data_IF_606438672733
#
_entry.id   IF_606438672733
#
_cell.length_a   1.000
_cell.length_b   1.000
_cell.length_c   1.000
_cell.angle_alpha   90.00
_cell.angle_beta   90.00
_cell.angle_gamma   90.00
#
_symmetry.space_group_name_H-M   'P 1'
#
loop_
_entity.id
_entity.type
_entity.pdbx_description
1 polymer ?
#
# COMPACT_ATOMS: atom_id res chain seq x y z
N UNK A 1 -3.07 -30.93 13.66
CA UNK A 1 -3.97 -29.56 12.94
C UNK A 1 -4.27 -28.93 13.97
N UNK A 2 -4.21 -28.98 15.16
CA UNK A 2 -4.90 -28.42 16.41
C UNK A 2 -4.06 -27.25 17.54
N UNK A 3 -2.63 -27.57 17.01
CA UNK A 3 -1.62 -26.46 18.10
C UNK A 3 -1.13 -25.41 17.33
N UNK A 4 -1.35 -24.79 16.21
CA UNK A 4 -1.04 -23.55 15.89
C UNK A 4 -2.20 -22.74 16.40
N UNK A 5 -3.17 -22.93 15.93
CA UNK A 5 -4.44 -22.27 16.29
C UNK A 5 -4.85 -21.61 17.60
N UNK A 6 -4.23 -22.49 18.66
CA UNK A 6 -4.41 -21.83 20.25
C UNK A 6 -3.35 -20.87 20.47
N UNK A 7 -1.97 -20.81 19.62
CA UNK A 7 -1.02 -20.19 20.19
C UNK A 7 -1.18 -18.61 20.10
N UNK A 8 -1.98 -18.42 19.32
CA UNK A 8 -2.37 -16.96 18.61
C UNK A 8 -3.46 -15.98 19.67
N UNK A 9 -3.60 -16.37 20.62
CA UNK A 9 -5.22 -15.86 21.17
C UNK A 9 -4.86 -14.84 22.76
N UNK A 10 -2.89 -14.65 22.56
CA UNK A 10 -2.83 -13.65 23.52
C UNK A 10 -2.48 -12.21 23.37
N UNK A 11 -2.63 -11.51 22.71
CA UNK A 11 -3.20 -10.17 22.33
C UNK A 11 -4.53 -9.62 21.96
N UNK A 12 -5.20 -10.41 22.43
CA UNK A 12 -6.68 -9.94 22.12
C UNK A 12 -6.66 -8.58 23.00
N UNK A 13 -6.23 -6.99 22.30
CA UNK A 13 -6.46 -5.64 22.82
C UNK A 13 -8.04 -5.93 22.97
N UNK A 14 -8.73 -5.97 23.92
CA UNK A 14 -9.69 -5.85 23.85
C UNK A 14 -10.26 -4.32 23.81
N UNK A 15 -11.24 -3.64 22.74
CA UNK A 15 -11.17 -2.29 22.63
C UNK A 15 -11.97 -2.12 24.02
N UNK A 16 -11.32 -1.48 25.19
CA UNK A 16 -11.82 -0.78 25.89
C UNK A 16 -12.36 0.48 25.33
N UNK A 17 -13.60 0.59 25.40
CA UNK A 17 -14.17 1.82 24.82
C UNK A 17 -14.57 2.33 26.00
N UNK A 18 -13.57 3.00 26.12
CA UNK A 18 -13.35 4.60 27.19
C UNK A 18 -15.19 4.94 26.70
N UNK A 19 -16.34 5.00 27.69
CA UNK A 19 -17.36 5.91 27.39
C UNK A 19 -17.49 7.17 26.86
N UNK A 20 -17.60 7.25 25.64
CA UNK A 20 -17.99 8.62 24.96
C UNK A 20 -18.71 9.37 25.79
N UNK A 21 -17.58 10.97 25.93
CA UNK A 21 -18.48 11.65 26.96
C UNK A 21 -19.81 12.12 26.16
N UNK A 22 -20.66 12.06 26.86
CA UNK A 22 -22.43 11.96 26.64
C UNK A 22 -22.65 13.29 26.11
N UNK A 23 -22.84 13.57 24.70
CA UNK A 23 -23.88 14.93 24.07
C UNK A 23 -23.78 15.43 22.85
N UNK A 24 -22.00 14.73 22.45
CA UNK A 24 -21.53 15.97 21.00
C UNK A 24 -21.76 14.61 19.73
N UNK A 25 -22.34 14.37 18.79
CA UNK A 25 -22.26 13.78 17.98
C UNK A 25 -21.02 13.57 17.47
N UNK A 26 -20.31 12.08 17.38
CA UNK A 26 -18.94 12.13 17.19
C UNK A 26 -19.11 12.54 15.67
N UNK A 27 -17.54 13.44 15.36
CA UNK A 27 -17.34 13.62 14.03
C UNK A 27 -16.54 12.94 12.85
N UNK A 28 -16.81 12.77 11.86
CA UNK A 28 -16.76 11.71 10.75
C UNK A 28 -15.25 12.40 10.38
N UNK A 29 -14.28 11.70 10.47
CA UNK A 29 -12.88 12.03 9.29
C UNK A 29 -12.93 10.47 8.57
N UNK A 30 -12.62 11.26 7.07
CA UNK A 30 -11.81 10.69 5.83
C UNK A 30 -10.67 10.77 5.95
N UNK A 31 -9.57 9.96 5.78
CA UNK A 31 -8.40 10.14 5.92
C UNK A 31 -7.83 9.64 4.71
N UNK A 32 -7.65 10.20 3.57
CA UNK A 32 -5.87 10.00 2.71
C UNK A 32 -5.12 9.11 3.06
N UNK A 33 -5.12 8.13 3.34
CA UNK A 33 -4.06 7.20 4.06
C UNK A 33 -2.93 6.91 3.32
N UNK A 34 -2.37 7.30 2.25
CA UNK A 34 -1.22 7.24 1.36
C UNK A 34 -0.49 8.56 1.71
N UNK A 35 -1.32 10.08 2.17
CA UNK A 35 -1.19 11.13 2.25
C UNK A 35 0.21 11.17 3.67
N UNK A 36 -0.32 10.54 4.20
CA UNK A 36 0.68 10.90 5.73
C UNK A 36 1.38 9.25 5.72
N UNK A 37 1.57 8.12 4.91
CA UNK A 37 2.98 7.41 4.99
C UNK A 37 4.47 7.84 5.87
N UNK A 38 4.31 8.99 5.41
CA UNK A 38 5.57 9.65 6.15
C UNK A 38 5.39 9.68 7.57
N UNK A 39 4.68 9.88 8.32
CA UNK A 39 3.72 9.92 9.81
C UNK A 39 3.78 8.53 10.35
N UNK A 40 3.65 7.35 9.20
CA UNK A 40 3.75 5.70 10.11
C UNK A 40 5.11 5.56 9.73
N UNK A 41 6.14 5.60 8.33
CA UNK A 41 6.92 4.85 7.98
C UNK A 41 8.24 5.92 7.82
N UNK A 42 9.43 5.28 8.31
CA UNK A 42 10.65 6.24 8.18
C UNK A 42 10.53 5.91 6.84
N UNK A 43 10.75 6.79 6.56
CA UNK A 43 11.53 7.11 4.94
C UNK A 43 12.87 6.44 5.03
N UNK A 44 12.80 5.46 3.43
CA UNK A 44 14.15 5.07 3.28
C UNK A 44 14.39 3.50 4.72
N UNK A 45 13.51 3.26 5.43
CA UNK A 45 13.49 1.99 5.64
C UNK A 45 12.13 1.26 6.34
N UNK A 46 12.82 0.18 4.83
CA UNK A 46 11.47 -0.63 4.53
C UNK A 46 11.10 -1.94 5.68
N UNK A 47 11.53 -1.94 6.53
CA UNK A 47 11.62 -2.87 7.62
C UNK A 47 10.76 -2.34 8.87
N UNK A 48 10.60 -0.90 8.64
CA UNK A 48 9.81 -0.02 10.32
C UNK A 48 8.44 0.10 10.69
N UNK A 49 7.44 -1.29 9.85
CA UNK A 49 5.95 -1.81 9.39
C UNK A 49 6.15 -1.78 11.49
N UNK A 50 6.74 -2.22 11.98
CA UNK A 50 6.09 -2.25 13.31
C UNK A 50 5.92 -1.61 13.73
N UNK A 51 7.01 -0.76 13.70
CA UNK A 51 6.86 0.99 14.00
C UNK A 51 5.69 1.93 13.34
N UNK A 52 5.41 1.95 12.31
CA UNK A 52 3.79 2.39 11.37
C UNK A 52 3.05 1.96 11.82
N UNK A 53 2.84 0.49 12.69
CA UNK A 53 1.50 -0.04 13.32
C UNK A 53 1.69 0.74 14.94
N UNK A 54 2.35 0.87 15.19
CA UNK A 54 1.84 1.76 16.35
C UNK A 54 1.83 3.15 16.27
N UNK A 55 2.37 3.63 15.41
CA UNK A 55 1.80 5.09 14.98
C UNK A 55 0.63 5.07 14.21
N UNK A 56 -0.18 4.18 13.98
CA UNK A 56 -1.27 3.82 13.13
C UNK A 56 -2.28 3.74 14.35
N UNK A 57 -1.55 3.22 15.68
CA UNK A 57 -2.46 2.67 16.88
C UNK A 57 -2.58 3.48 17.65
N UNK A 58 -1.43 4.51 18.11
CA UNK A 58 -1.44 5.81 18.10
C UNK A 58 -2.69 6.72 17.59
N UNK A 59 -2.49 6.75 16.91
CA UNK A 59 -3.32 7.58 15.84
C UNK A 59 -5.22 7.19 16.39
N UNK A 60 -5.12 5.93 16.24
CA UNK A 60 -6.28 5.59 16.19
C UNK A 60 -7.03 5.42 18.08
N UNK A 61 -6.42 5.31 18.83
CA UNK A 61 -6.22 5.72 20.13
C UNK A 61 -7.15 6.94 20.10
N UNK A 62 -6.05 8.08 20.06
CA UNK A 62 -6.02 9.51 20.00
C UNK A 62 -7.43 10.15 19.15
N UNK A 63 -8.37 9.42 17.97
CA UNK A 63 -9.05 10.00 17.48
C UNK A 63 -10.32 9.26 18.18
N UNK A 64 -10.50 8.34 18.73
CA UNK A 64 -11.33 7.89 19.95
C UNK A 64 -11.48 8.65 21.28
N UNK A 65 -10.43 9.31 21.69
CA UNK A 65 -10.69 9.90 22.82
C UNK A 65 -11.18 11.31 22.20
N UNK A 66 -10.82 11.76 21.03
CA UNK A 66 -11.42 13.33 20.59
C UNK A 66 -12.21 13.31 20.25
N UNK A 67 -13.35 11.42 20.45
CA UNK A 67 -14.62 11.13 19.61
C UNK A 67 -14.63 11.79 18.04
N UNK A 68 -13.70 11.17 17.39
CA UNK A 68 -13.18 10.97 15.94
C UNK A 68 -13.57 10.27 15.50
N UNK A 69 -14.43 9.61 14.64
CA UNK A 69 -14.58 8.53 13.49
C UNK A 69 -13.60 8.38 12.56
N UNK A 70 -12.83 7.95 12.50
CA UNK A 70 -11.99 7.67 11.24
C UNK A 70 -12.07 6.30 10.43
N UNK A 71 -12.22 6.61 9.13
CA UNK A 71 -12.34 5.81 7.95
C UNK A 71 -11.73 6.10 6.88
N UNK A 72 -10.83 5.14 6.47
CA UNK A 72 -9.59 5.65 5.58
C UNK A 72 -9.71 4.98 4.09
N UNK A 73 -9.14 6.05 3.09
CA UNK A 73 -9.46 5.67 1.83
C UNK A 73 -8.04 5.83 1.29
N UNK A 74 -8.20 4.53 0.17
CA UNK A 74 -6.52 3.94 -0.71
C UNK A 74 -7.39 3.69 -2.08
N UNK A 75 -6.28 4.13 -3.04
CA UNK A 75 -6.10 4.26 -3.98
C UNK A 75 -6.11 2.38 -4.40
N UNK A 76 -6.82 1.63 -5.16
CA UNK A 76 -7.22 0.34 -5.64
C UNK A 76 -6.57 0.30 -7.18
N UNK A 77 -6.74 1.28 -8.12
CA UNK A 77 -6.25 0.99 -9.22
C UNK A 77 -5.77 2.50 -9.86
N UNK A 78 -5.64 2.51 -11.31
CA UNK A 78 -4.93 3.84 -11.81
C UNK A 78 -6.08 4.15 -12.98
N UNK A 79 -6.77 4.62 -12.91
CA UNK A 79 -8.05 4.64 -14.07
C UNK A 79 -7.05 5.24 -15.06
N UNK A 80 -7.04 6.64 -14.92
CA UNK A 80 -6.99 7.65 -16.08
C UNK A 80 -5.32 7.68 -16.65
N UNK A 81 -5.47 7.56 -18.24
CA UNK A 81 -4.26 7.91 -18.54
C UNK A 81 -3.09 8.66 -18.04
N UNK A 82 -3.75 9.93 -17.72
CA UNK A 82 -2.89 11.01 -16.96
C UNK A 82 -1.74 10.61 -15.85
N UNK A 83 -2.89 9.84 -15.18
CA UNK A 83 -2.20 9.36 -13.68
C UNK A 83 -1.48 8.23 -13.95
N UNK A 84 -1.49 7.08 -15.07
CA UNK A 84 -0.83 6.27 -15.55
C UNK A 84 0.42 6.44 -15.71
N UNK A 85 0.74 7.72 -16.53
CA UNK A 85 1.71 8.52 -17.08
C UNK A 85 2.58 9.12 -15.82
N UNK A 86 2.06 9.65 -15.22
CA UNK A 86 2.65 10.28 -13.97
C UNK A 86 3.21 9.46 -13.27
N UNK A 87 2.27 8.08 -12.89
CA UNK A 87 2.98 6.96 -12.29
C UNK A 87 4.32 5.91 -13.10
N UNK A 88 4.18 5.91 -14.01
CA UNK A 88 5.23 5.49 -14.82
C UNK A 88 6.43 6.31 -14.58
N UNK A 89 6.57 7.66 -15.19
CA UNK A 89 7.85 8.49 -15.06
C UNK A 89 8.22 8.24 -13.18
N UNK A 90 7.21 8.68 -12.65
CA UNK A 90 8.05 8.12 -11.40
C UNK A 90 8.60 6.83 -11.27
N UNK A 91 8.26 6.03 -11.70
CA UNK A 91 8.63 4.46 -11.36
C UNK A 91 10.33 4.51 -12.49
N UNK A 92 10.25 5.13 -13.03
CA UNK A 92 11.16 5.29 -14.25
C UNK A 92 12.06 6.00 -13.35
N UNK A 93 11.98 7.30 -12.70
CA UNK A 93 12.86 7.80 -12.20
C UNK A 93 13.37 7.21 -10.82
N UNK A 94 12.77 6.51 -10.27
CA UNK A 94 12.74 5.03 -9.21
C UNK A 94 14.14 4.42 -9.80
N UNK A 95 13.52 3.73 -10.84
CA UNK A 95 15.29 2.75 -11.64
C UNK A 95 15.95 3.57 -11.70
N UNK A 96 15.87 4.57 -12.61
CA UNK A 96 17.04 5.45 -13.25
C UNK A 96 18.22 5.89 -11.72
N UNK A 97 17.57 6.49 -10.89
CA UNK A 97 18.23 7.04 -10.00
C UNK A 97 18.90 5.96 -8.72
N UNK A 98 18.71 4.34 -8.66
CA UNK A 98 18.25 4.19 -7.63
C UNK A 98 18.07 3.94 -6.38
N UNK A 99 16.73 4.84 -6.73
CA UNK A 99 16.01 4.98 -5.24
C UNK A 99 14.39 4.41 -5.30
N UNK A 100 14.03 4.12 -3.82
CA UNK A 100 12.89 3.77 -3.66
C UNK A 100 12.79 4.05 -1.77
N UNK A 101 11.99 4.91 -2.03
CA UNK A 101 11.53 5.80 -0.18
C UNK A 101 10.77 5.08 0.33
N UNK A 102 10.01 4.14 -0.04
CA UNK A 102 9.01 3.28 0.24
C UNK A 102 8.94 2.19 0.54
N UNK A 103 7.94 1.01 1.61
CA UNK A 103 8.32 -0.11 0.95
C UNK A 103 7.50 -0.68 0.18
N UNK A 104 7.97 -1.90 -0.39
CA UNK A 104 6.67 -2.11 -1.43
C UNK A 104 5.60 -2.85 -0.53
N UNK A 105 4.61 -3.17 -1.13
CA UNK A 105 2.99 -3.36 -1.19
C UNK A 105 2.56 -2.44 0.37
N UNK A 106 3.29 -1.21 -0.01
CA UNK A 106 2.61 0.18 1.43
C UNK A 106 1.24 0.45 1.41
N UNK A 107 0.27 -0.33 -0.07
CA UNK A 107 -1.08 0.47 0.17
C UNK A 107 -1.44 -0.40 0.89
N UNK A 108 -1.53 -1.88 0.33
CA UNK A 108 -1.89 -2.87 1.29
C UNK A 108 -1.51 -3.61 2.94
N UNK A 109 -0.22 -2.77 3.50
CA UNK A 109 0.20 -2.88 4.69
C UNK A 109 -0.47 -1.94 5.05
N UNK A 110 -0.71 -0.19 4.79
CA UNK A 110 -1.58 0.83 5.58
C UNK A 110 -2.31 0.00 5.69
N UNK A 111 -3.36 -0.07 5.13
CA UNK A 111 -4.94 -0.60 4.75
C UNK A 111 -5.33 -1.78 5.96
N UNK A 112 -3.92 -3.13 5.67
CA UNK A 112 -4.67 -3.92 6.84
C UNK A 112 -3.87 -3.35 8.67
N UNK A 113 -3.08 -2.30 8.53
CA UNK A 113 -2.78 -1.79 9.66
C UNK A 113 -4.22 -1.09 10.61
N UNK A 114 -4.91 -0.25 9.69
CA UNK A 114 -6.14 0.61 10.43
C UNK A 114 -6.61 -0.37 10.17
N UNK A 115 -7.33 -1.77 9.04
CA UNK A 115 -8.24 -2.68 9.73
C UNK A 115 -8.23 -3.28 10.73
N UNK A 116 -6.82 -3.62 11.49
CA UNK A 116 -6.67 -4.40 12.64
C UNK A 116 -6.82 -3.63 13.69
N UNK A 117 -6.74 -2.02 13.67
CA UNK A 117 -6.69 -1.13 14.31
C UNK A 117 -8.20 -1.33 14.56
N UNK A 118 -9.00 -1.27 14.28
CA UNK A 118 -10.49 -1.72 14.25
C UNK A 118 -11.38 -0.02 13.05
N UNK A 119 -10.82 0.22 12.25
CA UNK A 119 -11.02 1.18 11.30
C UNK A 119 -11.42 0.92 9.94
N UNK A 120 -12.64 1.21 9.31
CA UNK A 120 -13.44 1.07 8.30
C UNK A 120 -11.75 1.35 7.17
N UNK A 121 -11.49 0.72 5.87
CA UNK A 121 -10.79 1.41 5.01
C UNK A 121 -11.61 1.02 3.79
N UNK A 122 -11.65 1.95 2.77
CA UNK A 122 -12.12 1.88 1.76
C UNK A 122 -11.51 1.95 0.47
N UNK A 123 -11.52 0.65 -0.19
CA UNK A 123 -10.31 1.31 -1.89
C UNK A 123 -11.23 1.49 -2.75
N UNK A 124 -10.78 2.60 -3.36
CA UNK A 124 -11.79 3.49 -4.57
C UNK A 124 -11.23 2.49 -5.78
N UNK A 125 -12.67 2.05 -6.39
CA UNK A 125 -12.79 1.36 -7.52
C UNK A 125 -13.59 1.86 -8.83
N UNK A 126 -14.39 3.26 -8.64
CA UNK A 126 -15.29 3.43 -9.50
C UNK A 126 -14.67 4.90 -10.08
N UNK A 127 -13.13 5.47 -9.39
CA UNK A 127 -13.18 6.53 -9.63
C UNK A 127 -11.75 6.99 -8.77
N UNK A 128 -11.07 7.47 -9.42
CA UNK A 128 -10.04 8.24 -8.75
C UNK A 128 -10.38 8.40 -7.41
N UNK A 129 -9.16 7.92 -6.01
CA UNK A 129 -9.46 8.37 -4.44
C UNK A 129 -9.93 9.70 -4.40
N UNK A 130 -8.74 10.43 -4.84
CA UNK A 130 -9.90 11.77 -4.23
C UNK A 130 -11.39 12.30 -4.80
N UNK A 131 -11.43 11.58 -6.18
CA UNK A 131 -12.73 11.80 -6.30
C UNK A 131 -13.69 11.23 -5.43
N UNK A 132 -13.87 9.81 -5.36
CA UNK A 132 -14.25 9.08 -4.57
C UNK A 132 -14.36 9.38 -2.94
N UNK A 133 -13.24 9.74 -2.35
CA UNK A 133 -13.33 10.55 -0.77
C UNK A 133 -13.84 11.38 -1.06
N UNK A 134 -13.57 12.69 -2.01
CA UNK A 134 -14.22 14.27 -1.88
C UNK A 134 -15.81 13.64 -2.25
N UNK A 135 -16.40 12.41 -3.04
CA UNK A 135 -17.95 12.54 -3.12
C UNK A 135 -18.31 11.75 -1.45
N UNK A 136 -17.56 10.69 -1.30
CA UNK A 136 -18.12 10.26 0.12
C UNK A 136 -18.27 11.16 1.22
N UNK A 137 -17.37 12.12 1.41
CA UNK A 137 -17.35 13.30 2.49
C UNK A 137 -17.92 14.11 2.24
N UNK A 138 -18.85 14.85 1.01
CA UNK A 138 -19.61 14.95 0.57
C UNK A 138 -21.19 15.08 1.15
N UNK A 139 -21.30 13.43 0.95
CA UNK A 139 -22.78 12.77 1.07
C UNK A 139 -22.83 12.79 2.74
N UNK A 140 -21.67 12.31 3.04
CA UNK A 140 -22.24 11.93 4.65
C UNK A 140 -21.34 12.89 5.30
N UNK A 141 -21.13 13.98 4.76
CA UNK A 141 -20.94 15.33 6.27
C UNK A 141 -19.85 15.49 6.55
N UNK A 142 -18.91 14.25 6.53
CA UNK A 142 -17.40 14.23 6.95
C UNK A 142 -16.51 15.15 6.15
N UNK A 143 -15.86 15.58 7.09
CA UNK A 143 -14.48 16.26 6.90
C UNK A 143 -13.38 15.06 6.50
N UNK A 144 -12.21 16.12 5.85
CA UNK A 144 -11.41 15.15 4.54
C UNK A 144 -9.75 15.66 5.50
N UNK A 145 -9.16 14.46 5.52
CA UNK A 145 -7.65 14.47 6.11
C UNK A 145 -6.83 14.26 4.98
N UNK A 146 -6.00 14.98 4.02
CA UNK A 146 -5.31 15.11 3.26
C UNK A 146 -4.37 16.40 2.47
N UNK A 147 -3.28 16.06 2.81
CA UNK A 147 -2.20 17.15 1.93
C UNK A 147 -2.51 17.71 0.48
N UNK A 148 -3.38 16.64 -0.30
CA UNK A 148 -3.70 17.23 -1.43
C UNK A 148 -4.23 18.45 -1.48
N UNK A 149 -4.15 18.93 -2.32
CA UNK A 149 -4.28 20.52 -3.00
C UNK A 149 -5.67 20.10 -3.90
N UNK A 150 -5.80 19.29 -4.85
CA UNK A 150 -7.14 18.70 -5.41
C UNK A 150 -8.11 18.37 -4.85
N UNK A 151 -8.44 18.44 -3.44
CA UNK A 151 -9.74 18.86 -2.84
C UNK A 151 -10.09 20.13 -2.66
N UNK A 152 -9.59 21.27 -2.97
CA UNK A 152 -9.76 22.25 -3.42
C UNK A 152 -10.65 22.58 -4.40
N UNK A 153 -10.41 21.99 -5.72
CA UNK A 153 -11.06 21.58 -6.84
C UNK A 153 -12.47 21.46 -7.39
N UNK A 154 -12.88 21.37 -6.51
CA UNK A 154 -14.56 20.59 -6.43
C UNK A 154 -15.25 21.27 -6.16
N UNK A 155 -16.09 21.80 -7.16
CA UNK A 155 -17.58 23.17 -7.17
C UNK A 155 -18.44 22.32 -6.45
N UNK A 156 -19.27 23.23 -5.11
CA UNK A 156 -19.74 23.08 -4.17
C UNK A 156 -19.40 22.39 -2.77
N UNK A 157 -18.42 22.15 -2.67
CA UNK A 157 -17.33 20.95 -1.78
C UNK A 157 -18.07 21.59 0.17
N UNK A 158 -18.37 21.27 0.57
CA UNK A 158 -18.95 21.86 1.74
C UNK A 158 -18.18 20.81 3.17
N UNK A 159 -17.80 19.83 2.56
CA UNK A 159 -16.87 19.45 3.87
C UNK A 159 -15.60 20.06 4.14
N UNK A 160 -15.01 19.83 5.85
CA UNK A 160 -13.86 20.61 5.75
C UNK A 160 -12.33 19.63 5.49
N UNK A 161 -11.25 20.86 5.19
CA UNK A 161 -10.02 19.92 4.89
C UNK A 161 -8.89 20.01 6.15
N UNK A 162 -8.14 19.05 6.65
CA UNK A 162 -7.60 19.04 7.65
C UNK A 162 -5.98 19.03 6.76
N UNK A 163 -4.65 19.44 6.40
CA UNK A 163 -3.94 19.22 5.78
C UNK A 163 -3.07 18.37 7.04
N UNK A 164 -3.19 18.30 8.22
CA UNK A 164 -2.21 17.45 8.96
C UNK A 164 -3.20 17.25 10.51
N UNK A 165 -2.26 16.65 11.01
CA UNK A 165 -2.52 16.10 12.83
C UNK A 165 -1.35 15.98 13.77
N UNK A 166 -1.81 16.56 15.17
CA UNK A 166 -1.10 16.47 16.18
C UNK A 166 -1.84 16.21 16.77
N UNK A 167 -0.70 15.74 17.87
CA UNK A 167 -0.96 14.89 19.48
C UNK A 167 -1.27 15.42 20.67
N UNK A 168 -2.63 16.53 21.04
CA UNK A 168 -2.11 17.53 22.20
C UNK A 168 -2.51 16.53 23.57
N UNK A 169 -1.48 16.36 24.18
CA UNK A 169 -2.31 14.91 25.30
C UNK A 169 -2.71 14.16 24.43
N UNK A 170 -3.82 13.33 25.38
CA UNK A 170 -4.39 12.01 25.11
C UNK A 170 -5.23 12.62 23.39
N UNK A 171 -5.48 13.82 23.11
CA UNK A 171 -6.04 13.84 21.97
C UNK A 171 -5.62 13.89 20.38
N UNK A 172 -6.24 13.38 19.55
CA UNK A 172 -5.76 14.15 18.02
C UNK A 172 -6.75 15.24 17.60
N UNK A 173 -5.50 16.05 17.41
CA UNK A 173 -6.13 17.66 16.94
C UNK A 173 -5.45 17.66 15.58
N UNK A 174 -6.84 17.61 14.93
CA UNK A 174 -6.81 18.44 13.21
C UNK A 174 -6.14 19.23 12.97
N UNK A 175 -4.88 19.75 12.29
CA UNK A 175 -4.45 20.96 11.85
C UNK A 175 -5.63 21.10 10.15
N UNK A 176 -6.28 22.21 10.43
CA UNK A 176 -6.84 22.65 8.99
C UNK A 176 -6.20 23.10 8.32
N UNK A 177 -6.72 23.31 6.96
CA UNK A 177 -5.83 23.82 5.95
C UNK A 177 -6.13 25.35 6.41
N UNK A 178 -4.68 25.66 6.16
CA UNK A 178 -4.64 27.47 6.24
C UNK A 178 -5.38 28.16 4.54
N UNK A 179 -4.64 27.44 3.69
CA UNK A 179 -4.96 28.00 2.13
C UNK A 179 -6.23 27.23 1.55
N UNK A 180 -7.25 28.66 1.30
CA UNK A 180 -8.35 28.31 0.26
C UNK A 180 -8.26 28.68 -1.09
N UNK A 181 -7.01 29.16 -1.42
CA UNK A 181 -6.91 29.47 -3.06
C UNK A 181 -6.23 28.78 -3.74
N UNK A 182 -6.86 28.12 -4.52
CA UNK A 182 -6.06 27.78 -6.09
C UNK A 182 -5.10 28.53 -6.63
N UNK A 183 -4.07 28.22 -6.95
CA UNK A 183 -3.60 28.93 -8.56
C UNK A 183 -4.58 28.89 -9.43
N UNK A 184 -4.69 29.91 -9.97
CA UNK A 184 -5.96 30.21 -11.29
C UNK A 184 -5.82 29.22 -12.57
N UNK A 185 -5.11 28.31 -12.02
CA UNK A 185 -4.87 27.37 -13.55
C UNK A 185 -5.30 26.04 -12.94
N UNK A 186 -5.94 25.79 -11.88
CA UNK A 186 -6.51 24.20 -11.73
C UNK A 186 -7.85 24.00 -11.86
N UNK A 187 -8.00 23.06 -12.78
CA UNK A 187 -9.47 22.39 -13.70
C UNK A 187 -10.29 22.22 -12.55
N UNK A 188 -11.43 22.76 -12.70
CA UNK A 188 -12.52 22.71 -11.83
C UNK A 188 -13.27 21.33 -11.70
N UNK A 189 -13.46 20.79 -10.94
CA UNK A 189 -14.22 19.23 -10.87
C UNK A 189 -15.67 19.61 -10.07
N UNK A 190 -16.66 18.65 -10.65
CA UNK A 190 -17.96 18.80 -9.85
C UNK A 190 -17.71 17.18 -9.20
N UNK A 191 -18.45 17.14 -8.10
CA UNK A 191 -18.53 16.07 -6.95
C UNK A 191 -19.35 14.89 -7.65
N UNK A 192 -18.71 13.69 -7.31
CA UNK A 192 -19.38 12.70 -8.58
C UNK A 192 -21.03 12.23 -7.50
N UNK A 193 -21.96 12.30 -8.25
CA UNK A 193 -23.64 11.93 -8.03
C UNK A 193 -24.08 10.94 -8.84
N UNK A 194 -23.97 9.44 -8.08
CA UNK A 194 -24.17 8.87 -6.79
C UNK A 194 -21.98 8.95 -6.31
N UNK A 195 -22.30 8.40 -4.73
CA UNK A 195 -21.26 7.91 -4.35
C UNK A 195 -20.61 6.93 -5.29
N UNK A 196 -19.22 7.46 -5.86
CA UNK A 196 -18.52 5.87 -6.16
C UNK A 196 -18.26 4.68 -4.87
N UNK A 197 -18.10 3.67 -6.37
CA UNK A 197 -18.22 2.50 -5.45
C UNK A 197 -16.94 2.44 -4.70
N UNK A 198 -16.86 1.71 -3.40
CA UNK A 198 -15.50 1.66 -2.94
C UNK A 198 -15.70 0.00 -2.45
N UNK A 199 -14.37 -0.70 -1.88
CA UNK A 199 -14.29 -2.33 -1.26
C UNK A 199 -13.50 -2.11 -0.24
N UNK A 200 -14.16 -2.80 0.95
CA UNK A 200 -13.64 -3.07 2.05
C UNK A 200 -12.31 -3.91 1.84
N UNK A 201 -12.03 -4.34 1.26
CA UNK A 201 -10.46 -5.27 0.78
C UNK A 201 -9.67 -4.67 -0.19
N UNK A 202 -8.22 -4.45 -0.09
CA UNK A 202 -7.37 -4.05 -1.42
C UNK A 202 -8.41 -5.07 -2.76
N UNK A 203 -8.62 -4.97 -3.60
CA UNK A 203 -8.80 -5.48 -4.90
C UNK A 203 -7.69 -6.37 -5.05
N UNK A 204 -6.10 -5.72 -4.90
CA UNK A 204 -4.80 -6.32 -5.14
C UNK A 204 -4.75 -6.45 -6.53
N UNK A 205 -3.91 -7.54 -6.88
CA UNK A 205 -3.55 -7.80 -7.81
C UNK A 205 -4.11 -8.00 -9.22
N UNK A 206 -5.32 -8.32 -9.00
CA UNK A 206 -6.72 -8.83 -9.98
C UNK A 206 -7.94 -8.33 -9.71
N UNK A 207 -7.85 -6.89 -10.30
CA UNK A 207 -9.02 -6.17 -10.25
C UNK A 207 -9.28 -5.99 -12.03
N UNK A 208 -8.44 -6.57 -12.68
CA UNK A 208 -8.44 -6.26 -14.07
C UNK A 208 -7.75 -7.67 -14.38
N UNK A 209 -8.78 -8.85 -15.23
CA UNK A 209 -8.18 -10.32 -15.53
C UNK A 209 -7.03 -10.28 -17.07
N UNK A 210 -6.86 -8.79 -17.53
CA UNK A 210 -6.42 -8.74 -18.24
C UNK A 210 -4.51 -7.92 -18.45
N UNK A 211 -4.17 -7.25 -16.98
CA UNK A 211 -2.86 -6.91 -16.89
C UNK A 211 -2.78 -6.73 -15.79
N UNK A 212 -1.43 -6.82 -15.43
CA UNK A 212 -0.72 -6.68 -14.25
C UNK A 212 0.58 -5.70 -14.46
N UNK A 213 -0.04 -4.48 -13.66
CA UNK A 213 1.30 -3.93 -13.64
C UNK A 213 1.54 -3.49 -12.50
N UNK A 214 3.28 -3.34 -12.52
CA UNK A 214 3.88 -2.88 -11.65
C UNK A 214 5.28 -2.20 -11.09
N UNK A 215 5.82 -1.35 -10.96
CA UNK A 215 6.99 -0.47 -10.56
C UNK A 215 8.07 -0.95 -10.18
N UNK A 216 8.85 -0.35 -9.75
CA UNK A 216 10.57 -0.49 -8.82
C UNK A 216 9.88 -1.37 -7.66
N UNK A 217 9.80 -2.31 -7.50
CA UNK A 217 9.95 -2.68 -5.55
C UNK A 217 10.89 -2.55 -4.71
N UNK A 218 12.25 -2.17 -5.38
CA UNK A 218 13.04 -2.38 -4.25
C UNK A 218 14.43 -0.75 -5.01
N UNK A 219 15.26 -0.34 -4.21
CA UNK A 219 16.34 0.80 -4.82
C UNK A 219 17.32 0.29 -5.91
N UNK A 220 16.99 -1.20 -5.96
CA UNK A 220 18.44 -1.90 -6.82
C UNK A 220 17.52 -2.48 -7.75
N UNK A 221 16.84 -2.05 -8.25
CA UNK A 221 15.58 -2.66 -9.92
C UNK A 221 16.86 -2.41 -11.43
N UNK A 222 17.58 -1.61 -10.81
CA UNK A 222 18.66 -1.15 -11.47
C UNK A 222 19.83 -1.85 -12.07
N UNK A 223 20.06 -2.31 -10.90
CA UNK A 223 21.50 -3.06 -10.47
C UNK A 223 20.78 -4.87 -10.37
N UNK A 224 19.81 -5.37 -10.16
CA UNK A 224 19.45 -6.67 -9.70
C UNK A 224 18.45 -6.89 -11.07
N UNK A 225 18.06 -6.08 -11.60
CA UNK A 225 16.45 -6.16 -12.25
C UNK A 225 15.28 -6.15 -11.35
N UNK A 226 14.01 -6.53 -11.91
CA UNK A 226 12.92 -6.35 -11.16
C UNK A 226 12.29 -7.07 -10.99
N UNK A 227 12.11 -7.19 -9.50
CA UNK A 227 11.87 -8.26 -8.24
C UNK A 227 10.74 -9.00 -8.90
N UNK A 228 9.41 -8.10 -9.41
CA UNK A 228 8.63 -8.88 -9.77
C UNK A 228 8.43 -9.74 -11.41
N UNK A 229 9.66 -10.09 -12.09
CA UNK A 229 9.84 -10.54 -12.99
C UNK A 229 10.32 -11.74 -12.79
N UNK A 230 11.45 -11.55 -11.80
CA UNK A 230 11.99 -13.07 -11.02
C UNK A 230 11.24 -13.86 -10.50
N UNK A 231 9.88 -13.66 -9.62
CA UNK A 231 8.92 -14.25 -9.38
C UNK A 231 7.53 -14.66 -10.44
N UNK A 232 7.72 -14.29 -11.47
CA UNK A 232 6.72 -14.20 -12.87
C UNK A 232 5.97 -15.41 -12.34
N UNK A 233 6.57 -17.14 -12.41
CA UNK A 233 6.39 -18.39 -12.27
C UNK A 233 5.58 -18.83 -11.26
N UNK A 234 6.14 -18.05 -9.96
CA UNK A 234 5.30 -17.95 -8.88
C UNK A 234 3.55 -17.55 -8.64
N UNK A 235 3.42 -16.04 -9.94
CA UNK A 235 2.20 -15.23 -10.16
C UNK A 235 1.70 -16.23 -11.06
N UNK A 236 2.23 -17.09 -12.05
CA UNK A 236 1.71 -17.45 -13.04
C UNK A 236 0.91 -18.75 -12.16
N UNK A 237 0.98 -19.25 -11.27
CA UNK A 237 0.99 -20.11 -10.30
C UNK A 237 -0.78 -19.64 -9.72
N UNK A 238 -0.29 -18.37 -9.35
CA UNK A 238 -1.71 -17.37 -8.63
C UNK A 238 -2.72 -17.60 -9.75
N UNK A 239 -2.76 -16.99 -10.89
CA UNK A 239 -3.03 -16.98 -11.77
C UNK A 239 -4.31 -18.38 -12.12
N UNK A 240 -3.12 -19.29 -12.00
CA UNK A 240 -4.29 -20.72 -12.34
C UNK A 240 -5.00 -21.12 -10.83
N UNK A 241 -4.44 -20.47 -9.95
CA UNK A 241 -5.22 -21.03 -8.83
C UNK A 241 -6.99 -19.96 -8.59
N UNK A 242 -6.84 -18.79 -9.22
CA UNK A 242 -7.63 -18.16 -9.38
C UNK A 242 -8.89 -18.38 -10.58
N UNK A 243 -8.83 -19.52 -11.62
CA UNK A 243 -9.17 -20.22 -12.64
C UNK A 243 -9.17 -19.75 -13.29
N UNK A 244 -8.14 -17.99 -13.96
CA UNK A 244 -7.79 -17.79 -15.25
C UNK A 244 -7.11 -18.73 -16.14
N UNK A 245 -7.80 -18.21 -17.60
CA UNK A 245 -7.40 -19.60 -18.22
C UNK A 245 -6.87 -18.25 -19.85
N UNK A 246 -6.94 -17.28 -19.83
CA UNK A 246 -6.48 -16.67 -20.58
C UNK A 246 -4.88 -15.88 -20.29
N UNK A 247 -4.01 -15.15 -21.30
CA UNK A 247 -3.40 -14.66 -21.07
C UNK A 247 -2.99 -13.40 -20.02
N UNK A 248 -2.16 -12.82 -19.62
CA UNK A 248 -2.04 -11.59 -18.30
C UNK A 248 -1.48 -10.84 -18.93
N UNK A 249 -1.24 -9.70 -19.46
CA UNK A 249 -0.68 -8.68 -19.90
C UNK A 249 0.51 -7.87 -18.54
N UNK A 250 1.48 -8.45 -18.59
CA UNK A 250 2.83 -8.41 -17.42
C UNK A 250 3.32 -7.23 -17.68
N UNK A 251 3.59 -5.63 -16.89
CA UNK A 251 4.08 -4.47 -17.47
C UNK A 251 5.07 -4.26 -16.26
N UNK A 252 6.43 -3.79 -16.46
CA UNK A 252 7.35 -3.87 -15.12
C UNK A 252 8.48 -3.06 -16.03
N UNK A 253 9.04 -2.09 -15.21
CA UNK A 253 10.02 -1.19 -15.64
C UNK A 253 11.42 -1.90 -15.39
N UNK A 254 12.45 -2.15 -16.49
CA UNK A 254 13.82 -2.82 -16.16
C UNK A 254 14.78 -1.62 -16.46
N UNK A 255 16.35 -1.67 -16.44
CA UNK A 255 16.97 -1.60 -17.09
C UNK A 255 17.71 -1.94 -17.63
N UNK A 256 18.03 -1.27 -18.80
CA UNK A 256 18.89 -1.60 -20.18
C UNK A 256 19.80 -1.36 -20.19
N UNK A 257 21.49 -2.14 -20.55
CA UNK A 257 22.59 -1.55 -20.82
C UNK A 257 23.15 -2.11 -22.07
N UNK A 258 22.25 -3.12 -22.72
CA UNK A 258 23.24 -3.48 -24.84
C UNK A 258 22.85 -2.47 -25.06
N UNK A 259 23.59 -2.56 -26.83
CA UNK A 259 23.59 -2.21 -27.90
C UNK A 259 23.62 -0.40 -27.74
N UNK A 260 24.32 0.07 -26.81
CA UNK A 260 24.19 1.52 -26.62
C UNK A 260 23.25 2.18 -26.62
N UNK A 261 22.18 1.49 -26.19
CA UNK A 261 20.91 2.39 -25.38
C UNK A 261 20.76 1.67 -23.78
N UNK A 262 21.51 3.06 -22.94
CA UNK A 262 21.45 2.79 -21.70
C UNK A 262 20.02 3.71 -21.18
N UNK A 263 18.82 2.99 -20.59
CA UNK A 263 17.84 3.29 -20.33
C UNK A 263 16.60 2.62 -19.53
N UNK A 264 15.67 3.61 -18.63
CA UNK A 264 15.04 2.69 -18.28
C UNK A 264 13.59 2.33 -19.59
N UNK A 265 13.80 0.65 -19.60
CA UNK A 265 12.31 0.40 -20.29
C UNK A 265 11.21 0.01 -19.39
N UNK A 266 10.10 -0.42 -20.32
CA UNK A 266 9.36 -1.44 -19.73
C UNK A 266 9.64 -2.59 -20.40
N UNK A 267 9.09 -3.68 -19.91
CA UNK A 267 8.69 -5.15 -20.31
C UNK A 267 7.64 -5.46 -20.06
N UNK A 268 7.00 -5.54 -21.61
CA UNK A 268 5.51 -6.27 -21.62
C UNK A 268 5.57 -7.35 -21.98
N UNK A 269 4.74 -8.15 -21.33
CA UNK A 269 4.93 -9.63 -22.23
C UNK A 269 3.42 -9.96 -21.42
N UNK A 270 3.14 -10.76 -22.22
CA UNK A 270 1.30 -11.59 -22.06
C UNK A 270 2.02 -13.34 -21.41
N UNK A 271 2.00 -13.17 -20.75
CA UNK A 271 1.78 -14.35 -19.99
C UNK A 271 0.63 -15.54 -19.58
N UNK A 272 1.03 -16.28 -19.92
CA UNK A 272 0.01 -18.01 -19.40
C UNK A 272 -0.12 -17.83 -18.26
N UNK A 273 -1.35 -18.28 -17.48
CA UNK A 273 -1.15 -18.94 -15.97
C UNK A 273 -1.02 -20.40 -16.50
N UNK A 274 -0.13 -20.81 -14.91
CA UNK A 274 0.55 -21.99 -14.99
C UNK A 274 0.68 -22.97 -13.65
N UNK A 275 0.62 -24.29 -13.19
CA UNK A 275 0.14 -24.46 -11.67
C UNK A 275 0.98 -25.07 -11.37
N UNK A 276 2.67 -25.11 -12.23
CA UNK A 276 3.42 -25.73 -11.99
C UNK A 276 4.09 -25.54 -10.43
N UNK A 277 3.62 -24.29 -10.21
CA UNK A 277 4.48 -23.56 -8.69
C UNK A 277 3.17 -23.34 -7.99
N UNK A 278 2.59 -24.25 -8.20
CA UNK A 278 0.82 -23.70 -6.91
C UNK A 278 1.30 -24.38 -5.61
N UNK A 279 2.06 -25.72 -5.37
CA UNK A 279 2.49 -25.57 -3.93
C UNK A 279 3.07 -24.68 -3.25
N UNK A 280 4.23 -23.75 -4.05
CA UNK A 280 4.62 -22.88 -3.16
C UNK A 280 3.95 -21.90 -2.58
N UNK A 281 3.29 -21.33 -3.38
CA UNK A 281 1.90 -20.45 -2.86
C UNK A 281 1.46 -21.03 -1.63
N UNK A 282 1.12 -22.08 -1.07
CA UNK A 282 1.04 -22.38 0.17
C UNK A 282 1.90 -22.24 0.86
N UNK A 283 3.42 -22.00 1.05
CA UNK A 283 4.74 -22.25 2.00
C UNK A 283 5.46 -21.01 1.64
N UNK A 284 4.81 -19.06 1.96
CA UNK A 284 6.08 -18.62 2.10
C UNK A 284 7.60 -18.34 2.00
N UNK A 285 8.10 -19.11 3.17
CA UNK A 285 9.22 -19.47 3.18
C UNK A 285 10.11 -20.20 2.51
N UNK A 286 9.10 -21.19 1.84
CA UNK A 286 9.69 -22.31 0.85
C UNK A 286 9.69 -21.53 -0.71
N UNK A 287 8.75 -20.44 -0.84
CA UNK A 287 8.51 -20.12 -2.20
C UNK A 287 9.48 -18.86 -1.86
N UNK A 288 9.92 -18.17 -0.89
CA UNK A 288 11.47 -17.63 -0.95
C UNK A 288 12.49 -18.00 -1.53
N UNK A 289 12.74 -19.08 -0.46
CA UNK A 289 14.22 -19.62 -0.68
C UNK A 289 14.15 -20.42 -2.25
N UNK A 290 13.10 -21.01 -2.78
CA UNK A 290 13.16 -21.09 -4.33
C UNK A 290 13.55 -19.84 -5.02
N UNK A 291 13.16 -18.85 -4.87
CA UNK A 291 13.41 -17.31 -5.50
C UNK A 291 14.44 -16.80 -5.07
N UNK A 292 14.87 -16.80 -3.88
CA UNK A 292 15.53 -15.73 -3.14
C UNK A 292 16.97 -16.67 -2.02
N UNK A 293 16.56 -17.68 -2.10
CA UNK A 293 17.50 -18.29 -1.26
C UNK A 293 19.21 -17.94 -1.17
N UNK A 294 19.50 -17.62 -2.51
CA UNK A 294 21.04 -17.34 -2.92
C UNK A 294 21.27 -15.93 -3.38
N UNK A 295 20.56 -14.86 -2.77
CA UNK A 295 20.95 -13.45 -3.02
C UNK A 295 22.08 -13.44 -2.45
N UNK A 296 22.53 -12.53 -3.58
CA UNK A 296 24.03 -12.24 -2.87
C UNK A 296 24.21 -10.71 -3.74
N UNK A 297 24.86 -9.34 -2.33
CA UNK A 297 24.66 -8.11 -2.28
C UNK A 297 25.60 -7.62 -3.35
N UNK A 298 25.37 -6.94 -4.63
CA UNK A 298 26.27 -6.68 -5.61
C UNK A 298 27.16 -5.71 -5.13
N UNK A 299 28.32 -5.33 -5.63
CA UNK A 299 29.67 -4.44 -4.62
C UNK A 299 29.22 -3.36 -5.04
N UNK A 300 29.83 -2.62 -3.62
CA UNK A 300 29.43 -1.11 -3.70
C UNK A 300 27.74 -0.98 -3.53
N UNK A 301 27.30 -1.92 -3.41
CA UNK A 301 25.75 -0.93 -2.40
C UNK A 301 25.63 -0.80 -1.05
N UNK A 302 25.06 -0.07 -0.55
CA UNK A 302 24.78 0.15 0.63
C UNK A 302 24.09 -0.50 1.85
N UNK A 303 25.00 -0.84 2.76
CA UNK A 303 23.87 -1.77 3.68
C UNK A 303 22.20 -1.61 3.89
N UNK A 304 22.09 -0.60 3.84
CA UNK A 304 20.44 0.03 3.80
C UNK A 304 19.97 -0.15 2.54
N UNK A 305 20.52 -0.11 1.29
CA UNK A 305 19.77 -0.39 0.27
C UNK A 305 20.13 -1.78 -0.26
N UNK A 306 20.50 -2.40 0.41
CA UNK A 306 20.42 -4.29 0.43
C UNK A 306 18.88 -4.77 0.77
N UNK A 307 19.20 -3.82 2.34
CA UNK A 307 18.43 -4.24 3.43
C UNK A 307 16.94 -3.78 3.02
N UNK A 308 17.13 -2.97 2.17
CA UNK A 308 15.71 -2.33 1.62
C UNK A 308 15.22 -3.63 0.61
N UNK A 309 16.35 -4.02 -0.33
CA UNK A 309 16.66 -4.92 -1.45
C UNK A 309 16.02 -6.53 -0.71
N UNK A 310 16.70 -6.65 0.24
CA UNK A 310 16.49 -8.01 1.36
C UNK A 310 14.57 -7.86 1.89
N UNK A 311 14.18 -6.83 2.22
CA UNK A 311 12.51 -6.61 1.93
C UNK A 311 11.99 -6.85 1.48
N UNK A 312 11.90 -6.08 -0.03
CA UNK A 312 11.71 -5.93 -1.31
C UNK A 312 11.23 -7.61 -1.73
N UNK A 313 12.70 -8.68 -1.57
CA UNK A 313 12.29 -9.74 -1.98
C UNK A 313 11.57 -10.42 -1.22
N UNK A 314 11.12 -10.44 -0.23
CA UNK A 314 10.57 -10.97 1.12
C UNK A 314 8.74 -10.52 0.58
N UNK A 315 8.52 -9.11 0.25
CA UNK A 315 7.60 -8.74 0.47
C UNK A 315 6.53 -9.08 -1.37
N UNK A 316 7.31 -9.22 -2.39
CA UNK A 316 7.10 -9.50 -3.46
C UNK A 316 6.29 -11.10 -3.62
N UNK A 317 6.87 -12.10 -3.16
CA UNK A 317 6.62 -13.15 -2.30
C UNK A 317 5.20 -13.22 -1.49
N UNK A 318 5.77 -12.55 -0.80
CA UNK A 318 4.75 -13.15 0.74
C UNK A 318 3.18 -12.26 -0.09
N UNK A 319 3.21 -11.41 -0.63
CA UNK A 319 2.22 -10.64 -1.45
C UNK A 319 1.15 -11.80 -2.18
N UNK A 320 2.09 -12.83 -2.36
CA UNK A 320 1.35 -13.44 -3.60
C UNK A 320 0.92 -14.94 -2.80
N UNK A 321 1.62 -15.15 -1.95
CA UNK A 321 1.27 -16.16 -0.90
C UNK A 321 -0.02 -16.25 0.39
N UNK A 322 0.06 -14.66 0.35
CA UNK A 322 -0.47 -13.85 1.46
C UNK A 322 -2.12 -14.11 0.67
N UNK A 323 -2.17 -13.45 -0.96
CA UNK A 323 -3.41 -13.39 -1.54
C UNK A 323 -3.88 -14.87 -1.41
N UNK A 324 -3.32 -16.14 -1.96
CA UNK A 324 -3.33 -17.65 -2.30
C UNK A 324 -4.28 -17.95 -0.94
N UNK A 325 -4.12 -17.56 0.05
CA UNK A 325 -3.98 -18.10 1.60
C UNK A 325 -5.30 -17.45 2.10
N UNK A 326 -5.55 -16.28 1.93
CA UNK A 326 -6.55 -15.21 2.14
C UNK A 326 -5.97 -14.54 3.25
N UNK A 327 -4.67 -14.49 3.67
CA UNK A 327 -3.92 -14.15 4.81
C UNK A 327 -3.53 -12.89 5.02
N UNK A 328 -3.07 -12.02 6.23
CA UNK A 328 -2.59 -10.68 6.07
C UNK A 328 -1.23 -10.76 5.36
N UNK A 329 -1.05 -9.93 4.53
CA UNK A 329 0.48 -9.69 4.34
C UNK A 329 1.87 -9.11 5.41
N UNK A 330 1.06 -8.30 6.23
CA UNK A 330 1.56 -7.79 7.59
C UNK A 330 1.95 -8.78 8.55
N UNK A 331 1.04 -9.67 8.54
CA UNK A 331 1.50 -10.57 9.79
C UNK A 331 2.66 -11.73 9.58
N UNK A 332 2.36 -11.98 7.48
CA UNK A 332 3.43 -13.17 7.09
C UNK A 332 4.91 -12.60 7.44
N UNK A 333 4.88 -10.97 7.17
CA UNK A 333 6.42 -10.00 7.15
C UNK A 333 6.39 -10.21 8.81
N UNK A 334 5.67 -9.85 9.55
CA UNK A 334 5.84 -9.45 11.53
C UNK A 334 5.98 -10.97 11.42
N UNK A 335 5.89 -12.15 10.83
CA UNK A 335 6.43 -13.34 11.80
C UNK A 335 7.78 -13.76 11.13
N UNK A 336 7.83 -13.83 10.13
CA UNK A 336 9.30 -13.47 9.60
C UNK A 336 10.48 -12.66 9.68
N UNK A 337 10.47 -10.80 10.60
CA UNK A 337 10.83 -10.15 10.78
C UNK A 337 11.04 -10.51 12.48
N UNK A 338 10.78 -11.74 13.00
CA UNK A 338 11.01 -11.75 14.37
C UNK A 338 12.22 -12.85 14.64
N UNK A 339 13.00 -13.27 13.52
CA UNK A 339 13.92 -14.26 12.92
C UNK A 339 15.09 -13.80 13.44
N UNK A 340 15.70 -13.84 14.88
CA UNK A 340 16.78 -12.73 14.65
C UNK A 340 17.91 -13.39 13.59
N UNK A 341 18.16 -15.02 13.59
CA UNK A 341 19.15 -15.43 13.08
C UNK A 341 19.29 -15.40 11.40
N UNK A 342 18.24 -14.67 10.72
CA UNK A 342 17.67 -14.27 9.44
C UNK A 342 17.82 -12.94 8.62
N UNK A 343 17.88 -12.14 10.12
CA UNK A 343 18.25 -10.36 9.42
C UNK A 343 19.76 -9.91 9.38
N UNK A 344 20.79 -10.87 9.69
CA UNK A 344 21.99 -10.20 10.17
C UNK A 344 23.43 -11.23 9.96
N UNK A 345 22.92 -12.29 9.06
CA UNK A 345 24.29 -12.52 8.63
C UNK A 345 24.44 -12.01 6.83
N UNK A 346 25.46 -11.80 6.85
CA UNK A 346 26.26 -10.70 5.71
C UNK A 346 26.79 -11.48 4.55
#
# INVERSE_FOLDING_TARGET
>A
MDDLTQRLNAVTLTPSASPIKTGQKPRLVYVDGMNYSDKFFKVGDHWCFREARQNISKMVKHARESNIVLKVFLDAYIETDEALQKWRSRREKEVRDRTRNMPQAMNVLIGEMFSMAGIEVAYSVDADNDDTLASHAQHDRAAVMSRDKDFLRYNGASYRIYEDFTYKREYLHLIPRKSTYLRREISKRDIHKPKPAVRSTDPGFITLPDFYLRGSPSPLTRDCGNLHITVRSLRQAYYASLGIKTAVREEFPTYRTSDGDEGVVWLVEDVLPSDKYHDLLKSPEEAYEHYFGKLVRPDGVSNRDWDNHVYASYSVVFELCALHLGTSLFELLCTYAKQPSKMREP
#
